data_IF_431130255528
#
_entry.id   IF_431130255528
#
_cell.length_a   1.000
_cell.length_b   1.000
_cell.length_c   1.000
_cell.angle_alpha   90.00
_cell.angle_beta   90.00
_cell.angle_gamma   90.00
#
_symmetry.space_group_name_H-M   'P 1'
#
loop_
_entity.id
_entity.type
_entity.pdbx_description
1 polymer ?
#
# COMPACT_ATOMS: atom_id res chain seq x y z
N UNK A 1 -23.20 15.31 8.12
CA UNK A 1 -21.94 13.93 8.65
C UNK A 1 -21.28 13.45 7.28
N UNK A 2 -20.18 13.40 7.62
CA UNK A 2 -19.85 12.67 5.89
C UNK A 2 -19.81 11.24 6.22
N UNK A 3 -19.76 10.78 5.04
CA UNK A 3 -20.12 9.05 5.06
C UNK A 3 -19.40 8.36 3.72
N UNK A 4 -18.50 7.23 4.17
CA UNK A 4 -18.32 6.89 2.96
C UNK A 4 -19.15 5.92 1.93
N UNK A 5 -20.65 5.91 2.57
CA UNK A 5 -21.40 5.02 2.12
C UNK A 5 -21.39 3.87 1.79
N UNK A 6 -21.94 2.92 0.83
CA UNK A 6 -21.64 1.60 0.26
C UNK A 6 -20.08 1.53 0.04
N UNK A 7 -19.94 0.47 0.89
CA UNK A 7 -18.17 -0.33 0.76
C UNK A 7 -18.54 -1.26 -0.34
N UNK A 8 -17.57 -0.80 -1.88
CA UNK A 8 -17.87 -1.53 -2.97
C UNK A 8 -17.15 -2.74 -3.00
N UNK A 9 -15.64 -1.99 -3.25
CA UNK A 9 -14.70 -2.98 -3.05
C UNK A 9 -13.13 -2.47 -2.08
N UNK A 10 -12.48 -3.53 -1.62
CA UNK A 10 -11.54 -2.83 -0.94
C UNK A 10 -10.50 -3.95 -0.73
N UNK A 11 -9.34 -4.07 -0.05
CA UNK A 11 -8.44 -4.65 1.00
C UNK A 11 -8.38 -4.62 2.14
N UNK A 12 -8.20 -5.98 2.75
CA UNK A 12 -7.92 -6.06 4.22
C UNK A 12 -6.71 -6.37 4.77
N UNK A 13 -5.85 -5.01 4.68
CA UNK A 13 -4.34 -4.87 5.01
C UNK A 13 -4.16 -5.83 6.97
N UNK A 14 -3.71 -7.46 6.76
CA UNK A 14 -3.35 -7.93 7.82
C UNK A 14 -2.01 -7.90 8.54
N UNK A 15 -1.28 -6.95 8.22
CA UNK A 15 0.05 -6.59 8.42
C UNK A 15 0.42 -5.43 8.37
N UNK A 16 1.56 -5.13 8.51
CA UNK A 16 2.41 -3.60 8.11
C UNK A 16 3.48 -4.26 7.68
N UNK A 17 4.13 -5.23 8.81
CA UNK A 17 5.40 -5.71 8.46
C UNK A 17 5.64 -6.43 6.83
N UNK A 18 6.75 -6.31 5.91
CA UNK A 18 7.11 -7.03 5.07
C UNK A 18 8.49 -7.41 4.84
N UNK A 19 8.72 -8.43 4.52
CA UNK A 19 10.64 -8.89 3.83
C UNK A 19 10.91 -7.80 3.18
N UNK A 20 10.48 -6.28 2.65
CA UNK A 20 10.81 -5.52 1.38
C UNK A 20 10.34 -4.41 2.07
N UNK A 21 11.45 -3.71 1.58
CA UNK A 21 11.25 -2.02 1.68
C UNK A 21 10.94 -1.48 0.23
N UNK A 22 10.02 -1.84 -0.40
CA UNK A 22 10.17 -1.48 -1.86
C UNK A 22 10.03 0.01 -1.73
N UNK A 23 10.47 0.68 -2.84
CA UNK A 23 10.11 1.96 -3.12
C UNK A 23 8.92 2.78 -3.45
N UNK A 24 8.02 1.97 -4.27
CA UNK A 24 6.69 2.46 -4.78
C UNK A 24 5.50 2.10 -3.69
N UNK A 25 5.89 1.38 -2.38
CA UNK A 25 5.15 1.08 -1.42
C UNK A 25 4.24 2.18 -0.92
N UNK A 26 2.69 1.97 -1.30
CA UNK A 26 2.02 2.91 -0.68
C UNK A 26 1.85 3.10 0.60
N UNK A 27 1.74 2.10 1.36
CA UNK A 27 1.51 1.46 2.64
C UNK A 27 3.28 1.70 3.82
N UNK A 28 3.84 2.02 3.40
CA UNK A 28 5.43 2.11 3.88
C UNK A 28 5.57 0.85 4.50
N UNK A 29 5.44 -0.15 3.97
CA UNK A 29 5.52 -1.40 4.55
C UNK A 29 7.04 -1.90 4.88
N UNK A 30 7.67 -2.45 5.89
CA UNK A 30 8.94 -2.94 5.83
C UNK A 30 9.26 -3.68 6.78
N UNK A 31 10.38 -4.38 7.10
CA UNK A 31 11.12 -5.29 7.73
C UNK A 31 10.86 -5.19 9.30
N UNK A 32 10.75 -3.38 9.25
CA UNK A 32 10.69 -2.57 10.65
C UNK A 32 9.35 -2.53 11.07
N UNK A 33 8.90 -1.94 10.30
CA UNK A 33 7.45 -1.59 10.56
C UNK A 33 6.33 -2.56 11.55
N UNK A 34 6.52 -2.40 12.43
CA UNK A 34 5.66 -3.33 13.33
C UNK A 34 5.77 -5.12 13.32
N UNK A 35 5.36 -5.75 14.41
CA UNK A 35 5.20 -7.34 14.23
C UNK A 35 4.32 -7.90 14.37
N UNK A 36 2.95 -7.11 14.13
CA UNK A 36 1.40 -7.43 14.49
C UNK A 36 1.62 -8.09 13.16
N UNK A 37 0.37 -8.91 13.88
CA UNK A 37 -0.77 -9.30 12.63
C UNK A 37 -2.09 -9.00 13.13
N UNK A 38 -3.33 -9.02 12.40
CA UNK A 38 -4.49 -8.67 12.73
C UNK A 38 -5.25 -9.86 13.80
N UNK A 39 -5.32 -9.29 14.74
CA UNK A 39 -5.56 -10.06 15.73
C UNK A 39 -7.25 -10.50 15.54
N UNK A 40 -7.58 -11.95 15.92
CA UNK A 40 -8.78 -12.16 16.27
C UNK A 40 -10.21 -11.60 16.51
N UNK A 41 -10.40 -10.40 16.98
CA UNK A 41 -11.21 -9.84 17.46
C UNK A 41 -11.67 -8.58 16.50
N UNK A 42 -10.17 -7.78 15.87
CA UNK A 42 -10.03 -7.00 14.67
C UNK A 42 -10.57 -7.48 13.54
N UNK A 43 -10.31 -8.85 13.59
CA UNK A 43 -10.83 -9.19 11.98
C UNK A 43 -12.48 -9.65 12.06
N UNK A 44 -12.54 -9.88 13.22
CA UNK A 44 -13.91 -10.33 13.97
C UNK A 44 -14.84 -9.39 13.26
N UNK A 45 -14.57 -8.02 13.91
CA UNK A 45 -14.94 -6.59 13.88
C UNK A 45 -15.10 -6.20 12.61
N UNK A 46 -13.46 -6.11 11.63
CA UNK A 46 -13.43 -5.94 10.47
C UNK A 46 -14.50 -6.53 9.15
N UNK A 47 -14.81 -8.03 9.46
CA UNK A 47 -15.54 -8.64 8.78
C UNK A 47 -17.20 -7.98 8.96
N UNK A 48 -17.72 -8.00 9.80
CA UNK A 48 -18.92 -7.31 10.42
C UNK A 48 -18.90 -5.65 10.03
N UNK A 49 -18.23 -4.98 9.79
CA UNK A 49 -18.11 -3.64 9.71
C UNK A 49 -18.61 -3.41 7.83
N UNK A 50 -17.32 -4.46 7.48
CA UNK A 50 -17.61 -4.57 6.21
C UNK A 50 -18.56 -4.84 5.30
N UNK A 51 -19.43 -5.72 6.30
CA UNK A 51 -20.85 -6.43 5.89
C UNK A 51 -21.99 -5.43 5.99
N UNK A 52 -21.81 -4.71 7.26
CA UNK A 52 -22.76 -3.76 7.44
C UNK A 52 -22.74 -2.63 6.42
N UNK A 53 -21.27 -2.08 6.27
CA UNK A 53 -20.54 -1.49 4.74
C UNK A 53 -21.68 -1.59 3.67
N UNK A 54 -22.01 -2.97 3.53
CA UNK A 54 -22.50 -3.10 2.55
C UNK A 54 -20.91 -4.09 1.29
N UNK A 55 -20.17 -4.43 2.08
CA UNK A 55 -19.06 -5.04 0.98
C UNK A 55 -19.16 -6.27 0.59
N UNK A 56 -19.08 -7.10 -0.21
CA UNK A 56 -19.12 -8.10 -0.87
C UNK A 56 -18.03 -8.93 -0.85
N UNK A 57 -17.01 -8.22 -1.66
CA UNK A 57 -15.75 -9.24 -1.60
C UNK A 57 -14.73 -7.61 -1.54
N UNK A 58 -13.42 -8.79 -1.10
CA UNK A 58 -11.79 -8.36 -1.03
C UNK A 58 -10.72 -9.05 -1.51
N UNK A 59 -9.86 -8.06 -1.36
CA UNK A 59 -8.67 -9.11 -1.30
C UNK A 59 -7.98 -8.81 -0.10
N UNK A 60 -7.07 -9.95 0.22
CA UNK A 60 -6.03 -9.79 1.45
C UNK A 60 -4.68 -9.38 0.79
N UNK A 61 -4.52 -8.22 1.59
CA UNK A 61 -2.99 -7.23 1.32
C UNK A 61 -2.51 -6.98 2.92
N UNK A 62 -0.79 -6.07 2.52
CA UNK A 62 -0.73 -5.85 3.70
C UNK A 62 0.57 -5.35 3.29
N UNK A 63 1.64 -5.96 4.58
CA UNK A 63 2.87 -5.68 4.35
C UNK A 63 3.62 -7.21 3.28
N UNK A 64 3.43 -8.27 4.26
CA UNK A 64 3.37 -9.42 3.33
C UNK A 64 2.64 -10.31 4.48
N UNK A 65 1.45 -11.13 3.63
CA UNK A 65 0.32 -11.88 4.48
C UNK A 65 0.81 -13.18 5.00
N UNK A 66 2.00 -13.43 4.00
CA UNK A 66 2.54 -14.87 4.12
C UNK A 66 3.29 -14.75 5.31
N UNK A 67 3.75 -13.94 5.78
CA UNK A 67 4.73 -13.83 7.03
C UNK A 67 4.24 -14.66 8.43
N UNK A 68 2.47 -14.71 8.87
CA UNK A 68 1.94 -15.27 9.42
C UNK A 68 0.75 -16.36 8.91
N UNK A 69 1.05 -17.58 8.42
CA UNK A 69 0.21 -18.30 7.55
C UNK A 69 -0.96 -18.89 8.42
N UNK A 70 -1.02 -19.11 9.50
CA UNK A 70 -2.27 -19.41 10.23
C UNK A 70 -2.85 -18.45 11.06
N UNK A 71 -2.24 -17.00 11.15
CA UNK A 71 -3.21 -15.78 10.95
C UNK A 71 -3.83 -15.54 9.84
N UNK A 72 -3.20 -15.72 8.79
CA UNK A 72 -3.90 -15.13 7.36
C UNK A 72 -4.84 -16.74 7.19
N UNK A 73 -4.70 -17.42 7.34
CA UNK A 73 -6.11 -18.88 7.38
C UNK A 73 -7.21 -18.42 7.98
N UNK A 74 -7.24 -17.44 9.11
CA UNK A 74 -7.84 -17.69 9.95
C UNK A 74 -8.19 -15.97 9.46
N UNK A 75 -8.16 -15.28 9.14
CA UNK A 75 -9.18 -14.27 8.08
C UNK A 75 -9.69 -14.47 7.43
N UNK A 76 -9.39 -15.65 6.13
CA UNK A 76 -9.86 -16.53 5.27
C UNK A 76 -10.89 -16.83 5.57
N UNK A 77 -10.94 -17.51 6.77
CA UNK A 77 -11.90 -18.10 8.06
C UNK A 77 -13.34 -17.14 7.74
N UNK A 78 -12.58 -16.08 8.56
CA UNK A 78 -13.98 -15.13 9.12
C UNK A 78 -14.67 -14.22 8.05
N UNK A 79 -13.85 -14.04 6.33
CA UNK A 79 -14.31 -13.58 5.61
C UNK A 79 -15.13 -14.34 5.07
N UNK A 80 -14.93 -15.53 4.85
CA UNK A 80 -16.06 -16.82 4.25
C UNK A 80 -16.97 -16.68 5.39
N UNK A 81 -17.22 -16.91 6.62
CA UNK A 81 -17.92 -17.10 7.47
C UNK A 81 -18.99 -15.93 7.43
N UNK A 82 -18.53 -14.61 7.57
CA UNK A 82 -19.50 -13.18 7.34
C UNK A 82 -20.10 -13.18 5.63
N UNK A 83 -19.79 -14.07 4.74
CA UNK A 83 -20.17 -14.50 3.06
C UNK A 83 -19.95 -13.05 2.77
N UNK A 84 -18.43 -13.26 2.81
CA UNK A 84 -17.60 -11.71 1.98
C UNK A 84 -16.87 -12.03 1.03
N UNK A 85 -16.52 -12.29 0.00
CA UNK A 85 -15.86 -13.13 -1.35
C UNK A 85 -14.23 -12.52 -1.17
N UNK A 86 -13.32 -13.80 -0.98
CA UNK A 86 -12.00 -13.34 -1.45
C UNK A 86 -11.95 -13.36 -2.54
N UNK A 87 -11.38 -12.53 -3.47
CA UNK A 87 -11.36 -12.26 -4.56
C UNK A 87 -9.68 -12.74 -4.70
N UNK A 88 -9.00 -12.15 -4.17
CA UNK A 88 -7.08 -13.06 -4.36
C UNK A 88 -6.61 -12.26 -2.99
N UNK A 89 -5.35 -12.83 -2.78
CA UNK A 89 -4.17 -12.80 -1.64
C UNK A 89 -2.76 -11.97 -2.81
N UNK A 90 -2.16 -10.96 -2.06
CA UNK A 90 -1.55 -10.50 -2.55
C UNK A 90 -0.15 -10.73 -1.73
N UNK A 91 0.79 -11.11 -2.74
CA UNK A 91 2.37 -11.71 -1.74
C UNK A 91 3.48 -11.25 -3.00
N UNK A 92 4.32 -10.74 -2.16
CA UNK A 92 5.87 -11.02 -3.05
C UNK A 92 6.52 -11.85 -3.30
N UNK A 93 6.01 -13.26 -2.66
CA UNK A 93 6.22 -14.40 -3.17
C UNK A 93 7.48 -14.94 -2.50
N UNK A 94 8.12 -14.16 -1.63
CA UNK A 94 9.23 -14.60 -0.79
C UNK A 94 9.64 -15.83 -0.18
N UNK A 95 8.11 -16.75 0.13
CA UNK A 95 8.43 -18.07 1.01
C UNK A 95 8.26 -19.07 -0.43
N UNK A 96 8.23 -18.57 -1.65
CA UNK A 96 8.67 -19.55 -2.32
C UNK A 96 9.85 -19.63 -2.69
N UNK A 97 11.13 -19.34 -2.39
CA UNK A 97 12.34 -19.04 -2.79
C UNK A 97 12.53 -20.19 -3.63
N UNK A 98 13.09 -20.66 -4.54
CA UNK A 98 13.66 -21.80 -4.88
C UNK A 98 14.86 -21.95 -4.34
N UNK A 99 16.07 -21.64 -3.74
CA UNK A 99 17.07 -21.85 -2.99
C UNK A 99 16.58 -22.13 -1.45
N UNK A 100 15.15 -22.27 -1.08
CA UNK A 100 14.64 -22.98 -0.11
C UNK A 100 14.60 -24.41 0.02
N UNK A 101 15.20 -24.88 1.19
CA UNK A 101 14.89 -26.69 0.57
C UNK A 101 13.37 -27.41 0.84
N UNK A 102 12.27 -25.72 1.13
CA UNK A 102 11.11 -26.39 1.46
C UNK A 102 9.96 -26.35 0.27
N UNK A 103 10.35 -26.66 -0.79
CA UNK A 103 9.28 -26.72 -2.11
C UNK A 103 8.09 -27.34 -1.60
N UNK A 104 8.23 -28.60 -0.37
CA UNK A 104 6.75 -29.24 -0.21
C UNK A 104 6.39 -28.47 0.89
N UNK A 105 6.82 -27.46 1.69
CA UNK A 105 5.67 -26.92 2.71
C UNK A 105 5.50 -25.42 1.59
N UNK A 106 5.60 -25.27 0.44
CA UNK A 106 4.82 -23.99 -0.43
C UNK A 106 3.65 -24.88 -0.81
N UNK A 107 3.71 -26.21 -1.82
CA UNK A 107 2.82 -26.73 -2.67
C UNK A 107 1.91 -27.28 -0.69
N UNK A 108 1.88 -27.56 0.09
CA UNK A 108 1.06 -27.85 1.45
C UNK A 108 0.14 -26.20 1.64
N UNK A 109 0.74 -25.62 1.62
CA UNK A 109 0.83 -24.10 1.85
C UNK A 109 -1.15 -23.89 0.68
N UNK A 110 -0.40 -23.90 -0.61
CA UNK A 110 -1.48 -23.88 -1.93
C UNK A 110 -2.79 -24.47 -1.50
N UNK A 111 -2.49 -26.27 -1.01
CA UNK A 111 -3.76 -27.14 -0.67
C UNK A 111 -4.57 -26.22 0.01
N UNK A 112 -3.96 -26.30 1.38
CA UNK A 112 -4.58 -25.67 2.44
C UNK A 112 -4.76 -24.09 1.79
N UNK A 113 -4.51 -23.67 1.13
CA UNK A 113 -5.62 -22.23 0.60
C UNK A 113 -6.62 -22.44 -0.19
N UNK A 114 -6.41 -23.41 -0.73
CA UNK A 114 -7.55 -24.01 -1.39
C UNK A 114 -9.01 -24.99 -0.82
N UNK A 115 -8.31 -25.34 0.17
CA UNK A 115 -9.34 -26.03 0.94
C UNK A 115 -10.21 -24.84 1.92
N UNK A 116 -9.54 -23.51 1.91
CA UNK A 116 -10.49 -22.81 2.45
C UNK A 116 -11.10 -22.08 1.84
N UNK A 117 -10.78 -22.09 0.38
CA UNK A 117 -11.40 -21.62 -0.47
C UNK A 117 -10.84 -20.04 -1.26
N UNK A 118 -9.45 -19.62 -0.80
CA UNK A 118 -8.91 -19.16 -1.13
C UNK A 118 -8.03 -19.07 -2.23
N UNK A 119 -8.92 -19.08 -3.84
CA UNK A 119 -8.55 -20.15 -4.93
C UNK A 119 -7.41 -19.23 -5.72
N UNK A 120 -6.85 -17.85 -5.56
CA UNK A 120 -6.14 -17.33 -6.24
C UNK A 120 -5.52 -16.34 -5.61
N UNK A 121 -4.17 -16.07 -6.01
CA UNK A 121 -2.96 -15.07 -5.50
C UNK A 121 -2.70 -14.02 -6.82
N UNK A 122 -2.38 -13.02 -6.68
CA UNK A 122 -1.60 -11.92 -7.05
C UNK A 122 -0.27 -11.87 -6.71
N UNK A 123 0.56 -12.12 -7.85
CA UNK A 123 2.30 -12.34 -7.40
C UNK A 123 2.39 -11.21 -7.63
N UNK A 124 3.65 -10.41 -6.96
CA UNK A 124 4.12 -9.30 -7.72
C UNK A 124 4.99 -9.44 -8.18
N UNK A 125 5.45 -8.80 -9.41
CA UNK A 125 6.94 -9.43 -9.97
C UNK A 125 6.86 -7.56 -10.75
N UNK A 126 8.40 -7.02 -10.48
CA UNK A 126 8.50 -5.92 -10.86
C UNK A 126 10.18 -5.79 -9.91
N UNK A 127 10.68 -4.86 -10.90
CA UNK A 127 11.79 -4.30 -10.13
C UNK A 127 12.48 -4.09 -9.00
N UNK A 128 11.25 -3.12 -8.29
CA UNK A 128 11.11 -2.29 -7.05
C UNK A 128 10.86 -3.77 -6.36
N UNK A 129 10.59 -4.86 -6.52
CA UNK A 129 10.83 -6.16 -5.83
C UNK A 129 11.46 -6.88 -5.90
N UNK A 130 12.43 -6.84 -6.48
CA UNK A 130 13.54 -7.72 -7.27
C UNK A 130 14.88 -7.30 -6.04
N UNK A 131 14.70 -5.82 -5.99
CA UNK A 131 16.00 -4.96 -4.87
C UNK A 131 15.37 -5.92 -3.44
N UNK A 132 14.52 -6.76 -3.31
CA UNK A 132 14.48 -7.15 -1.75
C UNK A 132 13.97 -9.11 -2.24
N UNK A 133 13.40 -9.75 -3.15
CA UNK A 133 12.98 -10.97 -3.33
C UNK A 133 13.47 -11.49 -4.43
N UNK A 134 14.45 -12.77 -4.84
CA UNK A 134 15.31 -12.65 -6.14
C UNK A 134 13.58 -12.85 -7.21
N UNK A 135 13.75 -12.71 -8.20
CA UNK A 135 12.31 -12.48 -9.38
C UNK A 135 12.24 -13.77 -9.52
N UNK A 136 13.06 -14.92 -9.20
CA UNK A 136 12.42 -16.51 -9.47
C UNK A 136 11.81 -17.16 -8.69
N UNK A 137 11.65 -16.39 -7.47
CA UNK A 137 10.66 -16.97 -6.45
C UNK A 137 8.88 -16.46 -7.25
N UNK A 138 8.34 -15.64 -7.73
CA UNK A 138 7.44 -15.45 -8.17
C UNK A 138 7.08 -16.28 -9.34
N UNK A 139 7.81 -16.54 -9.92
CA UNK A 139 8.22 -17.74 -11.22
C UNK A 139 7.72 -19.36 -10.11
N UNK A 140 8.59 -19.20 -9.77
CA UNK A 140 8.28 -20.71 -8.74
C UNK A 140 7.33 -21.02 -8.36
N UNK A 141 6.37 -19.70 -7.60
CA UNK A 141 5.34 -19.80 -7.09
C UNK A 141 4.29 -20.44 -8.27
N UNK A 142 4.30 -19.32 -8.94
CA UNK A 142 3.64 -19.88 -10.64
C UNK A 142 3.64 -20.90 -10.67
N UNK A 143 4.25 -21.39 -11.27
CA UNK A 143 4.55 -22.71 -11.65
C UNK A 143 4.14 -24.04 -10.69
N UNK A 144 3.97 -23.80 -9.46
CA UNK A 144 3.46 -24.35 -8.11
C UNK A 144 2.20 -24.27 -8.16
N UNK A 145 1.46 -22.86 -8.37
CA UNK A 145 -0.10 -22.93 -8.84
C UNK A 145 -0.62 -23.92 -10.03
N UNK A 146 -0.11 -23.46 -11.07
CA UNK A 146 -0.45 -24.39 -11.59
C UNK A 146 -0.76 -25.92 -11.79
N UNK A 147 0.56 -26.31 -11.18
CA UNK A 147 0.52 -27.53 -10.86
C UNK A 147 -0.34 -28.05 -9.10
N UNK A 148 -0.37 -26.87 -8.10
CA UNK A 148 -1.68 -27.13 -7.44
C UNK A 148 -3.24 -26.93 -7.71
N UNK A 149 -3.23 -26.50 -8.87
CA UNK A 149 -5.04 -26.07 -9.17
C UNK A 149 -5.24 -24.61 -8.61
N UNK A 150 -4.41 -23.65 -8.12
CA UNK A 150 -4.18 -22.52 -7.56
C UNK A 150 -4.11 -21.42 -8.75
N UNK A 151 -5.40 -20.87 -8.44
CA UNK A 151 -5.37 -19.26 -9.81
C UNK A 151 -4.65 -18.50 -9.53
N UNK A 152 -4.15 -17.84 -10.49
CA UNK A 152 -2.44 -16.82 -10.13
C UNK A 152 -2.95 -16.09 -11.41
N UNK A 153 -1.84 -14.72 -11.03
CA UNK A 153 -1.81 -13.84 -12.38
C UNK A 153 -0.65 -13.05 -11.10
N UNK A 154 0.37 -12.64 -12.17
CA UNK A 154 1.47 -12.02 -12.43
C UNK A 154 1.23 -10.41 -12.36
N UNK A 155 1.02 -9.63 -10.98
CA UNK A 155 1.34 -8.40 -10.98
C UNK A 155 2.84 -7.37 -11.68
N UNK A 156 1.98 -7.14 -12.65
CA UNK A 156 3.30 -6.20 -13.37
C UNK A 156 4.22 -7.07 -14.21
N UNK A 157 3.64 -8.41 -15.13
CA UNK A 157 4.08 -9.03 -16.13
C UNK A 157 4.90 -8.26 -16.85
N UNK A 158 4.87 -7.48 -17.15
CA UNK A 158 5.56 -6.58 -18.35
C UNK A 158 6.82 -5.94 -18.39
N UNK A 159 7.03 -6.17 -17.01
CA UNK A 159 8.58 -6.31 -16.31
C UNK A 159 9.60 -7.38 -16.50
N UNK A 160 8.83 -8.35 -16.72
CA UNK A 160 9.89 -10.11 -16.87
C UNK A 160 10.52 -9.93 -18.31
N UNK A 161 10.30 -9.16 -19.36
CA UNK A 161 11.85 -9.19 -20.25
C UNK A 161 13.11 -8.12 -19.53
N UNK A 162 12.48 -7.31 -18.78
CA UNK A 162 13.46 -6.74 -18.07
C UNK A 162 14.40 -7.40 -17.34
N UNK A 163 13.78 -8.09 -16.41
CA UNK A 163 14.20 -8.85 -15.19
C UNK A 163 14.58 -9.78 -15.75
N UNK A 164 14.28 -10.25 -17.13
CA UNK A 164 15.46 -11.88 -17.50
C UNK A 164 16.72 -11.70 -17.98
N UNK A 165 16.93 -10.12 -17.73
CA UNK A 165 18.70 -9.43 -17.65
C UNK A 165 19.14 -9.89 -16.56
N UNK A 166 18.86 -10.27 -15.65
CA UNK A 166 19.44 -10.13 -13.91
C UNK A 166 19.21 -11.69 -13.67
N UNK A 167 20.23 -12.04 -12.72
CA UNK A 167 20.04 -13.59 -12.14
C UNK A 167 18.84 -13.69 -11.34
N UNK A 168 17.92 -14.67 -11.90
CA UNK A 168 16.73 -14.67 -11.18
C UNK A 168 16.87 -15.33 -9.60
N UNK A 169 18.38 -15.55 -9.22
CA UNK A 169 18.28 -16.82 -7.51
C UNK A 169 19.11 -15.28 -6.92
N UNK A 170 19.38 -14.09 -7.00
CA UNK A 170 19.64 -13.36 -6.29
C UNK A 170 18.56 -12.17 -6.31
N UNK A 171 18.63 -11.51 -5.03
CA UNK A 171 18.25 -9.63 -5.23
C UNK A 171 19.28 -8.78 -5.50
N UNK A 172 19.21 -7.76 -6.21
CA UNK A 172 19.38 -7.01 -7.21
C UNK A 172 19.72 -5.50 -6.59
N UNK A 173 20.42 -5.14 -6.48
CA UNK A 173 21.10 -3.85 -5.70
C UNK A 173 19.87 -2.73 -6.59
N UNK A 174 19.96 -1.48 -6.01
CA UNK A 174 19.81 0.18 -7.36
C UNK A 174 21.09 0.36 -8.40
N UNK A 175 22.28 0.10 -7.58
CA UNK A 175 23.47 0.08 -8.24
C UNK A 175 23.58 -0.64 -9.49
N UNK A 176 22.44 -1.89 -9.33
CA UNK A 176 22.99 -2.57 -10.26
C UNK A 176 22.36 -2.72 -11.28
N UNK A 177 21.14 -2.67 -10.69
CA UNK A 177 20.26 -2.40 -12.01
C UNK A 177 19.92 -1.09 -12.55
N UNK A 178 20.75 -0.32 -11.85
CA UNK A 178 21.36 1.23 -12.74
C UNK A 178 22.21 1.01 -13.89
N UNK A 179 23.18 0.13 -13.70
CA UNK A 179 24.33 -0.65 -14.54
C UNK A 179 24.18 -1.26 -15.46
N UNK A 180 22.59 -2.13 -15.42
CA UNK A 180 22.25 -3.26 -16.24
C UNK A 180 21.14 -2.60 -17.07
N UNK A 181 20.62 -1.77 -16.33
CA UNK A 181 19.12 -0.94 -17.21
C UNK A 181 19.78 0.40 -18.12
N UNK A 182 19.37 1.07 -17.57
CA UNK A 182 19.98 2.57 -17.10
C UNK A 182 19.81 3.30 -16.11
N UNK A 183 20.24 4.39 -15.52
CA UNK A 183 20.45 5.21 -14.52
C UNK A 183 18.92 6.00 -14.39
N UNK A 184 17.90 5.78 -15.49
CA UNK A 184 16.72 6.54 -15.49
C UNK A 184 15.94 5.14 -15.19
N UNK A 185 16.28 4.28 -15.22
CA UNK A 185 14.94 3.05 -14.68
C UNK A 185 13.92 2.96 -13.82
N UNK A 186 14.48 3.51 -12.27
CA UNK A 186 13.62 3.58 -11.52
C UNK A 186 12.12 5.08 -12.41
N UNK A 187 12.66 5.67 -12.94
CA UNK A 187 11.90 6.40 -13.68
C UNK A 187 10.89 5.54 -14.79
N UNK A 188 11.67 5.06 -15.30
CA UNK A 188 10.85 3.86 -16.34
C UNK A 188 9.82 3.35 -15.71
N UNK A 189 10.25 2.65 -14.54
CA UNK A 189 9.58 2.13 -13.99
C UNK A 189 8.60 2.36 -13.33
N UNK A 190 8.49 3.30 -12.41
CA UNK A 190 7.74 4.28 -12.44
C UNK A 190 6.19 4.82 -13.43
N UNK A 191 7.15 5.02 -14.73
CA UNK A 191 6.00 5.65 -15.44
C UNK A 191 5.12 4.36 -15.91
N UNK A 192 6.31 2.84 -16.03
CA UNK A 192 5.50 2.18 -16.65
C UNK A 192 4.56 1.26 -15.73
N UNK A 193 4.81 1.92 -14.46
CA UNK A 193 4.15 0.82 -13.33
C UNK A 193 2.22 1.72 -13.24
N UNK A 194 2.65 3.10 -13.42
CA UNK A 194 1.74 3.95 -13.42
C UNK A 194 1.32 3.84 -11.52
N UNK A 195 2.76 4.58 -11.31
CA UNK A 195 2.78 4.36 -9.64
C UNK A 195 1.76 5.47 -9.32
N UNK A 196 1.05 5.04 -8.07
CA UNK A 196 0.31 6.55 -7.16
C UNK A 196 1.00 6.88 -6.32
N UNK A 197 1.52 8.01 -5.86
CA UNK A 197 2.69 9.28 -5.22
C UNK A 197 2.27 9.12 -3.62
N UNK A 198 1.88 8.30 -3.24
CA UNK A 198 2.00 8.15 -1.66
C UNK A 198 2.71 7.00 -1.34
N UNK A 199 3.15 7.41 0.26
CA UNK A 199 3.77 6.20 1.13
C UNK A 199 5.31 6.73 0.44
N UNK A 200 5.73 5.61 0.38
CA UNK A 200 7.71 5.91 -0.02
C UNK A 200 7.66 6.62 -1.36
N UNK A 201 6.47 6.35 -2.49
CA UNK A 201 6.41 5.95 -3.64
C UNK A 201 7.07 7.84 -3.88
N UNK A 202 6.24 8.33 -3.04
CA UNK A 202 6.48 10.11 -3.01
C UNK A 202 7.92 10.68 -3.07
N UNK A 203 8.58 9.71 -2.85
CA UNK A 203 10.21 9.95 -2.85
C UNK A 203 10.73 9.93 -4.56
N UNK A 204 10.50 8.84 -4.83
CA UNK A 204 10.11 8.28 -6.40
C UNK A 204 9.86 9.99 -6.98
N UNK A 205 8.78 10.28 -6.96
CA UNK A 205 8.27 11.97 -7.45
C UNK A 205 9.20 12.49 -7.27
N UNK A 206 9.80 12.67 -6.46
CA UNK A 206 10.84 13.67 -5.88
C UNK A 206 11.80 14.26 -7.14
N UNK A 207 12.38 12.46 -6.49
CA UNK A 207 13.62 11.80 -7.77
C UNK A 207 13.72 12.53 -8.94
N UNK A 208 12.48 12.12 -9.46
CA UNK A 208 12.16 12.39 -11.08
C UNK A 208 12.22 13.50 -11.32
N UNK A 209 11.68 14.24 -10.45
CA UNK A 209 11.50 15.87 -10.67
C UNK A 209 12.85 16.79 -10.97
N UNK A 210 14.09 16.50 -9.68
CA UNK A 210 15.00 16.65 -9.94
C UNK A 210 15.98 16.22 -10.86
N UNK A 211 16.10 15.01 -11.42
CA UNK A 211 16.58 13.90 -12.16
C UNK A 211 16.30 14.83 -13.56
N UNK A 212 15.12 14.75 -14.29
CA UNK A 212 14.51 14.65 -15.54
C UNK A 212 13.83 15.79 -16.03
N UNK A 213 14.75 17.24 -15.85
CA UNK A 213 14.00 18.33 -16.50
C UNK A 213 12.80 18.48 -15.90
N UNK A 214 12.60 17.41 -14.58
CA UNK A 214 11.05 18.01 -14.03
C UNK A 214 11.13 19.20 -13.20
N UNK A 215 10.40 20.48 -12.91
CA UNK A 215 10.29 21.57 -12.43
C UNK A 215 9.72 21.20 -10.80
N UNK A 216 10.78 21.53 -9.77
CA UNK A 216 10.03 21.68 -8.55
C UNK A 216 9.49 23.00 -8.54
N UNK A 217 8.05 23.26 -7.99
CA UNK A 217 7.55 24.23 -7.88
C UNK A 217 7.74 24.70 -6.48
N UNK A 218 7.29 26.18 -6.09
CA UNK A 218 6.73 26.35 -4.87
C UNK A 218 5.78 26.45 -4.38
N UNK A 219 5.18 26.01 -3.12
CA UNK A 219 4.13 25.53 -2.39
C UNK A 219 3.02 26.64 -3.00
N UNK A 220 2.90 27.60 -3.51
CA UNK A 220 2.45 29.35 -3.89
C UNK A 220 1.61 28.39 -5.13
N UNK A 221 2.39 27.88 -5.91
CA UNK A 221 1.58 27.64 -7.29
C UNK A 221 0.34 26.35 -7.00
N UNK A 222 0.21 25.59 -5.85
CA UNK A 222 -0.65 24.18 -5.53
C UNK A 222 -0.99 24.76 -4.74
N UNK A 223 -1.24 26.19 -3.90
CA UNK A 223 -2.44 26.21 -2.51
C UNK A 223 -3.31 27.18 -3.35
N UNK A 224 -3.10 27.79 -4.54
CA UNK A 224 -4.59 28.53 -4.79
C UNK A 224 -5.63 27.26 -5.61
N UNK A 225 -5.48 25.66 -5.79
CA UNK A 225 -6.62 24.65 -5.80
C UNK A 225 -7.29 24.58 -4.87
N UNK A 226 -8.37 25.06 -4.71
CA UNK A 226 -9.14 24.71 -3.70
C UNK A 226 -10.05 23.99 -3.83
N UNK A 227 -9.91 22.70 -4.96
CA UNK A 227 -10.92 22.11 -5.17
C UNK A 227 -10.97 20.51 -4.37
N UNK A 228 -12.09 19.91 -3.51
CA UNK A 228 -11.63 18.82 -2.52
C UNK A 228 -11.52 17.95 -3.06
N UNK A 229 -10.95 16.77 -2.00
CA UNK A 229 -10.12 15.63 -2.25
C UNK A 229 -11.41 14.64 -2.39
N UNK A 230 -12.26 14.52 -2.93
CA UNK A 230 -13.10 13.34 -3.23
C UNK A 230 -12.90 12.34 -2.66
N UNK A 231 -11.41 11.60 -3.50
CA UNK A 231 -11.30 10.10 -3.38
C UNK A 231 -10.76 10.00 -2.17
N UNK A 232 -10.64 10.93 -0.65
CA UNK A 232 -11.16 10.15 0.54
C UNK A 232 -12.45 9.68 1.44
N UNK A 233 -13.20 9.57 0.41
CA UNK A 233 -14.16 9.31 0.79
C UNK A 233 -14.70 7.47 -0.87
N UNK A 234 -13.96 7.55 -1.26
CA UNK A 234 -13.83 6.66 -2.40
C UNK A 234 -14.21 5.16 -1.43
N UNK A 235 -14.98 4.52 -2.47
CA UNK A 235 -15.27 3.15 -1.14
C UNK A 235 -14.71 2.15 -3.07
N UNK A 236 -14.35 2.20 -4.05
CA UNK A 236 -14.05 1.55 -5.24
C UNK A 236 -12.75 1.07 -5.37
N UNK A 237 -11.92 1.47 -4.06
CA UNK A 237 -10.76 0.66 -4.01
C UNK A 237 -9.83 1.02 -2.52
N UNK A 238 -10.85 0.85 -1.71
CA UNK A 238 -10.34 1.36 -0.11
C UNK A 238 -9.39 0.13 1.00
N UNK A 239 -8.95 0.41 1.50
CA UNK A 239 -8.18 -0.47 2.28
C UNK A 239 -8.94 -0.33 3.77
N UNK A 240 -8.55 -1.50 4.64
CA UNK A 240 -8.71 -1.26 5.91
C UNK A 240 -7.25 -2.03 6.58
N UNK A 241 -7.08 -1.60 7.20
CA UNK A 241 -5.58 -1.80 8.21
C UNK A 241 -6.45 -2.85 9.26
N UNK A 242 -5.13 -3.56 10.19
CA UNK A 242 -5.39 -4.27 10.96
C UNK A 242 -5.81 -4.01 12.41
N UNK A 243 -5.86 -2.45 12.30
CA UNK A 243 -6.64 -2.15 13.42
C UNK A 243 -8.11 -1.03 13.31
N UNK A 244 -8.24 -1.78 12.51
CA UNK A 244 -9.97 -1.74 11.92
C UNK A 244 -10.17 -0.13 11.65
N UNK A 245 -8.93 0.68 10.79
CA UNK A 245 -9.03 1.64 10.23
C UNK A 245 -9.34 1.69 8.78
N UNK A 246 -10.39 2.55 8.02
CA UNK A 246 -10.50 2.89 7.38
C UNK A 246 -9.50 3.81 6.49
N UNK A 247 -8.53 2.94 5.09
CA UNK A 247 -7.85 4.47 4.38
C UNK A 247 -8.23 4.45 3.41
N UNK A 248 -8.19 6.12 2.61
CA UNK A 248 -8.36 6.37 1.68
C UNK A 248 -7.56 5.65 0.25
N UNK A 249 -8.15 5.37 -0.70
CA UNK A 249 -7.05 5.04 -1.84
C UNK A 249 -6.08 6.23 -2.29
N UNK A 250 -5.11 6.04 -2.36
CA UNK A 250 -4.13 6.72 -2.97
C UNK A 250 -3.50 7.32 -1.93
N UNK A 251 -4.55 8.28 -0.84
CA UNK A 251 -4.33 8.74 0.28
C UNK A 251 -3.72 8.41 1.79
N UNK A 252 -2.90 7.59 1.54
CA UNK A 252 -1.97 6.90 2.68
C UNK A 252 -1.39 7.66 3.51
N UNK A 253 -1.57 6.89 4.99
CA UNK A 253 -1.08 7.87 6.44
C UNK A 253 -2.39 8.48 6.71
N UNK A 254 -3.43 8.89 6.33
CA UNK A 254 -4.77 9.25 6.81
C UNK A 254 -5.65 8.10 6.97
N UNK A 255 -6.11 7.85 8.07
CA UNK A 255 -7.12 6.63 8.65
C UNK A 255 -8.44 7.42 9.15
N UNK A 256 -9.03 6.87 9.39
CA UNK A 256 -10.37 6.70 9.53
C UNK A 256 -11.15 5.77 10.87
N UNK A 257 -11.50 5.52 11.78
CA UNK A 257 -11.89 4.43 12.27
C UNK A 257 -13.03 3.79 11.49
N UNK A 258 -13.06 2.36 10.74
CA UNK A 258 -14.13 1.90 9.83
C UNK A 258 -15.17 1.77 10.07
N UNK A 259 -15.83 2.32 11.19
CA UNK A 259 -17.05 2.48 12.23
C UNK A 259 -17.50 3.43 11.79
N UNK A 260 -16.71 4.41 11.81
CA UNK A 260 -17.18 5.73 11.46
C UNK A 260 -17.13 6.41 10.08
N UNK A 261 -16.15 5.31 9.00
CA UNK A 261 -16.47 5.82 7.82
C UNK A 261 -18.03 5.20 7.51
N UNK A 262 -18.42 4.07 8.07
CA UNK A 262 -19.87 3.31 7.63
C UNK A 262 -20.87 4.26 8.56
N UNK A 263 -20.78 4.62 9.51
CA UNK A 263 -21.91 5.01 10.23
C UNK A 263 -21.68 6.67 10.07
N UNK A 264 -20.75 7.06 9.77
CA UNK A 264 -20.60 8.36 9.82
C UNK A 264 -19.69 9.20 10.20
N UNK A 265 -18.44 9.91 9.62
CA UNK A 265 -17.85 10.99 10.17
C UNK A 265 -18.60 11.59 10.83
N UNK A 266 -17.96 12.14 12.41
CA UNK A 266 -18.46 13.22 12.83
C UNK A 266 -17.60 14.57 12.89
N UNK A 267 -18.07 15.55 12.66
CA UNK A 267 -17.89 16.82 12.04
C UNK A 267 -17.34 17.70 12.86
N UNK A 268 -16.01 18.30 12.83
CA UNK A 268 -14.82 18.92 13.79
C UNK A 268 -14.06 17.64 14.29
N UNK A 269 -14.21 15.95 14.48
CA UNK A 269 -13.46 15.61 14.79
C UNK A 269 -12.14 15.25 14.28
N UNK A 270 -11.96 15.42 13.03
CA UNK A 270 -10.66 15.08 11.98
C UNK A 270 -10.14 16.23 10.89
N UNK A 271 -9.69 17.49 11.57
CA UNK A 271 -9.67 18.59 11.11
C UNK A 271 -8.74 18.30 10.08
N UNK A 272 -7.65 17.15 9.41
CA UNK A 272 -6.99 17.13 8.50
C UNK A 272 -7.40 16.56 7.44
N UNK A 273 -8.61 15.44 7.41
CA UNK A 273 -9.58 15.10 7.04
C UNK A 273 -10.46 15.74 6.39
N UNK A 274 -11.08 16.57 7.37
CA UNK A 274 -12.15 18.04 6.66
C UNK A 274 -11.63 18.93 6.15
N UNK A 275 -10.26 19.95 6.24
CA UNK A 275 -9.88 20.59 5.67
C UNK A 275 -9.61 20.07 4.03
N UNK A 276 -9.15 18.86 3.85
CA UNK A 276 -8.66 18.16 2.39
C UNK A 276 -9.81 18.19 1.52
N UNK A 277 -11.03 17.50 2.28
CA UNK A 277 -12.52 17.34 2.10
C UNK A 277 -12.83 18.44 1.24
N UNK A 278 -13.49 19.26 1.99
CA UNK A 278 -14.31 20.53 2.23
C UNK A 278 -12.93 21.94 1.32
N UNK A 279 -12.33 21.68 1.42
CA UNK A 279 -10.92 22.99 0.40
C UNK A 279 -10.09 22.17 -0.10
N UNK A 280 -9.55 21.22 0.21
CA UNK A 280 -8.12 20.69 -0.69
C UNK A 280 -6.97 21.29 -0.28
N UNK A 281 -6.07 21.18 -0.88
CA UNK A 281 -4.52 21.89 -0.38
C UNK A 281 -4.61 22.89 0.36
N UNK A 282 -5.41 23.71 -0.33
CA UNK A 282 -5.48 25.49 0.03
C UNK A 282 -5.84 25.11 1.52
N UNK A 283 -6.99 24.26 2.05
CA UNK A 283 -7.11 24.22 3.05
C UNK A 283 -6.14 23.68 3.80
N UNK A 284 -5.44 22.46 3.79
CA UNK A 284 -4.79 21.86 4.36
C UNK A 284 -3.62 22.87 4.80
N UNK A 285 -3.28 23.43 3.80
CA UNK A 285 -1.60 24.67 3.81
C UNK A 285 -2.05 25.66 5.11
N UNK A 286 -3.33 26.03 4.67
CA UNK A 286 -3.66 27.08 5.56
C UNK A 286 -3.48 26.55 7.52
N UNK A 287 -4.02 25.30 7.35
CA UNK A 287 -4.06 24.67 8.98
C UNK A 287 -2.36 24.21 9.16
N UNK A 288 -1.86 23.82 8.25
CA UNK A 288 -0.55 23.51 8.78
C UNK A 288 0.67 24.54 9.07
N UNK A 289 0.30 25.68 7.84
CA UNK A 289 0.88 27.28 8.79
C UNK A 289 0.09 27.79 10.17
N UNK A 290 -0.76 27.47 10.59
CA UNK A 290 -1.33 27.56 11.60
C UNK A 290 -0.58 27.16 13.05
N UNK A 291 -0.02 25.69 12.82
CA UNK A 291 0.81 25.26 13.24
C UNK A 291 1.94 25.47 13.28
N UNK A 292 2.62 26.31 12.32
CA UNK A 292 4.17 26.65 12.15
C UNK A 292 4.85 25.64 10.71
N UNK A 293 4.21 25.26 9.95
CA UNK A 293 4.78 24.80 8.59
C UNK A 293 5.68 25.83 8.09
N UNK A 294 6.48 25.67 7.75
CA UNK A 294 7.47 26.38 6.64
C UNK A 294 7.47 25.70 5.52
N UNK A 295 7.18 26.06 4.24
CA UNK A 295 7.45 25.18 3.03
C UNK A 295 8.95 24.84 2.87
N UNK A 296 9.17 23.94 1.82
CA UNK A 296 10.26 23.67 1.56
C UNK A 296 10.91 24.52 0.10
N UNK A 297 12.06 25.55 0.38
CA UNK A 297 12.19 26.24 -0.43
C UNK A 297 13.05 25.99 -1.34
N UNK A 298 13.49 24.32 -1.59
CA UNK A 298 13.27 23.41 -2.96
C UNK A 298 12.48 23.67 -4.04
N UNK A 299 10.80 23.73 -3.15
CA UNK A 299 9.98 23.18 -3.84
C UNK A 299 9.27 22.02 -3.87
N UNK A 300 7.95 21.35 -4.45
CA UNK A 300 7.38 20.38 -4.60
C UNK A 300 6.63 19.81 -5.82
N UNK A 301 7.57 18.57 -6.40
CA UNK A 301 7.06 18.10 -7.75
C UNK A 301 5.63 18.38 -7.74
N UNK A 302 4.57 18.26 -7.54
CA UNK A 302 3.26 18.13 -7.26
C UNK A 302 2.43 18.10 -6.40
N UNK A 303 0.74 18.68 -6.30
CA UNK A 303 0.29 19.00 -4.78
C UNK A 303 -0.41 17.71 -4.28
N UNK A 304 0.07 16.64 -4.90
CA UNK A 304 0.20 15.16 -4.19
C UNK A 304 1.40 15.34 -3.02
N UNK A 305 2.87 15.88 -3.66
CA UNK A 305 3.71 15.74 -2.80
C UNK A 305 3.70 16.61 -2.13
N UNK A 306 2.98 18.06 -1.44
CA UNK A 306 2.78 19.00 -0.98
C UNK A 306 2.02 18.44 -0.18
N UNK A 307 0.59 17.90 -0.25
CA UNK A 307 -0.17 17.15 0.81
C UNK A 307 0.58 16.10 1.78
N UNK A 308 1.45 15.58 1.02
CA UNK A 308 2.29 14.64 1.89
C UNK A 308 2.84 14.99 3.20
N UNK A 309 4.00 15.82 2.40
CA UNK A 309 5.06 16.86 3.21
C UNK A 309 3.54 17.66 4.49
N UNK A 310 2.94 18.20 3.96
CA UNK A 310 1.81 18.75 5.22
C UNK A 310 1.16 17.90 6.30
N UNK A 311 0.80 16.52 5.66
CA UNK A 311 0.26 15.39 6.46
C UNK A 311 1.36 15.03 7.25
N UNK A 312 2.61 14.81 6.74
CA UNK A 312 3.39 14.59 8.03
C UNK A 312 4.31 15.15 8.91
N UNK A 313 3.93 16.85 8.69
CA UNK A 313 4.41 17.70 9.86
C UNK A 313 3.60 17.69 10.51
N UNK A 314 1.74 17.55 9.92
CA UNK A 314 0.71 17.46 11.37
C UNK A 314 0.92 16.69 11.87
N UNK A 315 1.15 15.38 11.12
CA UNK A 315 1.33 14.15 12.39
C UNK A 315 2.18 14.23 13.66
N UNK A 316 3.23 14.80 13.51
CA UNK A 316 4.05 15.33 14.57
C UNK A 316 2.58 16.03 15.82
N UNK A 317 1.88 16.91 15.59
CA UNK A 317 1.11 17.44 15.99
C UNK A 317 -0.33 16.80 16.67
N UNK A 318 0.15 15.71 16.96
CA UNK A 318 -1.20 14.82 17.89
C UNK A 318 -2.66 14.77 16.65
N UNK A 319 -2.70 15.05 15.61
CA UNK A 319 -3.61 14.77 14.52
C UNK A 319 -4.02 13.32 14.65
N UNK A 320 -4.96 12.58 14.99
CA UNK A 320 -5.45 11.39 15.31
C UNK A 320 -5.85 10.77 14.02
N UNK A 321 -6.23 11.02 13.17
CA UNK A 321 -6.67 10.79 11.50
C UNK A 321 -5.08 10.34 10.67
N UNK A 322 -4.08 10.70 11.30
CA UNK A 322 -2.69 10.72 10.59
C UNK A 322 -1.66 9.22 11.72
N UNK A 323 -1.49 8.40 10.46
CA UNK A 323 -0.23 8.33 11.13
C UNK A 323 1.32 8.06 10.95
N UNK A 324 1.75 8.24 12.04
CA UNK A 324 3.07 9.10 12.18
C UNK A 324 3.80 7.89 11.60
N UNK A 325 3.60 6.64 12.30
CA UNK A 325 4.79 6.01 11.74
C UNK A 325 4.86 5.45 10.48
N UNK A 326 3.57 6.15 9.28
CA UNK A 326 3.55 5.88 7.99
C UNK A 326 4.58 6.63 7.56
N UNK A 327 4.65 8.16 8.38
CA UNK A 327 4.98 9.16 7.42
C UNK A 327 6.82 8.88 7.43
N UNK A 328 7.09 8.58 9.12
CA UNK A 328 8.78 7.92 9.38
C UNK A 328 9.43 6.83 8.55
N UNK A 329 8.31 5.82 8.40
CA UNK A 329 8.56 4.77 7.46
C UNK A 329 8.38 4.85 6.21
N UNK A 330 8.06 6.22 5.17
CA UNK A 330 8.31 6.98 4.29
C UNK A 330 9.36 7.48 3.66
N UNK A 331 10.08 7.54 5.03
CA UNK A 331 11.18 9.06 4.88
C UNK A 331 12.71 8.16 5.32
N UNK A 332 12.66 7.43 5.72
CA UNK A 332 13.60 6.38 6.92
C UNK A 332 14.49 5.78 5.64
N UNK A 333 13.74 5.06 4.47
CA UNK A 333 14.54 4.15 3.15
C UNK A 333 15.18 5.39 2.21
N UNK A 334 15.05 6.60 2.31
CA UNK A 334 15.45 7.60 1.51
C UNK A 334 16.66 8.70 1.87
N UNK A 335 17.11 8.24 3.01
CA UNK A 335 18.31 9.03 4.33
C UNK A 335 19.66 8.36 3.50
#
# INVERSE_FOLDING_TARGET
MLSAGTLIHGGVMVNYRCTAACRHCLYSCSPTRGSGYVDKETAENICRLLRTGGCRSVHIGGGEPFLDFDGLLAVIRLLRKAGITLEYIETNAFWADSNAPEKKGVQDKLKHLLSEGAGTLCISVDPYHAEYVPYGAPLALAELCEKTGVDYFLWKREFLPVLSRLDSKKVHSRDEMEKTFSDTYIYDTARSYGIGYGGRAVNIEREFSTGLDGALYPAEKFITDTAPCHNLLSTGHFHVDMYSYFIPPRCTGIRIPLSEAVDGIPGGKYPVFEALYSGGISALFKLAREQGFSPDEAGYPSKCNLCFHLRHFLSEKNYSELDRNHYEEALRYYS
#
